data_IF_151789365872
#
_entry.id   IF_151789365872
#
_cell.length_a   1.000
_cell.length_b   1.000
_cell.length_c   1.000
_cell.angle_alpha   90.00
_cell.angle_beta   90.00
_cell.angle_gamma   90.00
#
_symmetry.space_group_name_H-M   'P 1'
#
loop_
_entity.id
_entity.type
_entity.pdbx_description
1 polymer ?
#
# COMPACT_ATOMS: atom_id res chain seq x y z
N UNK A 1 7.47 -35.62 -0.63
CA UNK A 1 7.04 -35.14 -0.01
C UNK A 1 7.80 -33.48 0.70
N UNK A 2 7.24 -32.32 -0.16
CA UNK A 2 5.71 -32.09 -0.18
C UNK A 2 5.74 -30.86 1.11
N UNK A 3 6.01 -30.09 0.98
CA UNK A 3 5.28 -28.40 1.74
C UNK A 3 6.04 -28.47 3.13
N UNK A 4 6.22 -27.31 3.18
CA UNK A 4 6.93 -26.74 4.65
C UNK A 4 5.52 -26.11 5.12
N UNK A 5 4.90 -26.86 5.87
CA UNK A 5 3.44 -26.31 6.57
C UNK A 5 4.13 -25.05 6.97
N UNK A 6 4.38 -23.82 6.69
CA UNK A 6 4.65 -22.41 7.14
C UNK A 6 3.26 -21.94 6.76
N UNK A 7 2.10 -22.34 6.97
CA UNK A 7 1.19 -21.65 6.49
C UNK A 7 0.60 -20.36 6.95
N UNK A 8 0.97 -19.25 6.72
CA UNK A 8 0.40 -17.75 6.89
C UNK A 8 -0.69 -17.99 7.96
N UNK A 9 -0.23 -17.92 9.33
CA UNK A 9 -1.21 -17.30 10.69
C UNK A 9 -1.56 -15.67 10.18
N UNK A 10 -2.67 -15.52 9.06
CA UNK A 10 -2.62 -13.35 9.15
C UNK A 10 -3.10 -13.04 10.51
N UNK A 11 -2.19 -12.08 10.37
CA UNK A 11 -2.19 -10.96 11.19
C UNK A 11 -2.47 -9.58 10.52
N UNK A 12 -2.68 -9.80 9.24
CA UNK A 12 -3.15 -8.71 8.24
C UNK A 12 -4.48 -7.59 8.25
N UNK A 13 -5.23 -8.31 9.68
CA UNK A 13 -6.39 -7.87 9.97
C UNK A 13 -6.17 -6.73 10.79
N UNK A 14 -6.06 -5.50 9.86
CA UNK A 14 -6.39 -3.90 10.73
C UNK A 14 -8.45 -4.20 10.69
N UNK A 15 -8.58 -3.93 12.14
CA UNK A 15 -10.17 -4.53 12.10
C UNK A 15 -10.73 -3.25 11.41
N UNK A 16 -12.33 -3.54 11.04
CA UNK A 16 -12.86 -3.17 10.17
C UNK A 16 -13.43 -1.53 10.07
N UNK A 17 -12.65 -0.72 11.33
CA UNK A 17 -12.88 0.47 11.74
C UNK A 17 -12.04 1.68 10.28
N UNK A 18 -11.81 1.20 9.71
CA UNK A 18 -11.21 1.66 8.01
C UNK A 18 -11.84 0.81 6.75
N UNK A 19 -13.13 1.69 6.89
CA UNK A 19 -13.94 0.91 5.70
C UNK A 19 -13.95 2.21 4.78
N UNK A 20 -14.21 1.97 3.69
CA UNK A 20 -14.08 2.72 2.47
C UNK A 20 -14.51 3.94 2.52
N UNK A 21 -15.48 4.17 3.26
CA UNK A 21 -15.96 5.65 3.85
C UNK A 21 -14.73 6.44 4.29
N UNK A 22 -13.77 6.01 5.16
CA UNK A 22 -12.47 6.60 5.80
C UNK A 22 -11.73 6.87 4.50
N UNK A 23 -11.51 5.61 4.15
CA UNK A 23 -10.42 6.36 2.69
C UNK A 23 -10.51 7.31 1.66
N UNK A 24 -12.09 7.34 1.14
CA UNK A 24 -12.87 8.23 0.72
C UNK A 24 -12.56 9.69 1.20
N UNK A 25 -12.89 9.86 2.91
CA UNK A 25 -12.72 10.58 3.34
C UNK A 25 -11.27 11.01 3.36
N UNK A 26 -10.34 11.07 3.19
CA UNK A 26 -8.75 11.16 3.61
C UNK A 26 -8.34 11.36 2.09
N UNK A 27 -9.09 10.69 1.30
CA UNK A 27 -8.38 11.10 -0.67
C UNK A 27 -8.97 12.68 -0.53
N UNK A 28 -9.93 13.53 0.04
CA UNK A 28 -11.06 14.28 -0.52
C UNK A 28 -9.96 15.81 0.40
N UNK A 29 -9.01 15.06 1.76
CA UNK A 29 -8.56 16.14 2.31
C UNK A 29 -6.95 15.99 2.27
N UNK A 30 -6.62 14.78 1.66
CA UNK A 30 -5.18 14.99 1.17
C UNK A 30 -5.13 15.71 -0.25
N UNK A 31 -3.71 15.80 -0.14
CA UNK A 31 -3.55 16.83 -1.45
C UNK A 31 -2.95 15.38 -2.08
N UNK A 32 -2.38 14.01 -1.69
CA UNK A 32 -2.17 12.67 -1.99
C UNK A 32 -2.32 11.96 -0.95
N UNK A 33 -2.93 10.52 -1.77
CA UNK A 33 -2.54 9.37 -0.58
C UNK A 33 -1.55 8.05 -1.17
N UNK A 34 -0.51 8.33 -0.97
CA UNK A 34 0.57 7.19 -1.23
C UNK A 34 0.67 6.27 0.14
N UNK A 35 0.52 4.80 -0.48
CA UNK A 35 1.04 3.46 0.29
C UNK A 35 2.25 3.34 0.06
N UNK A 36 3.40 3.13 0.85
CA UNK A 36 4.51 2.92 0.82
C UNK A 36 4.55 1.28 1.60
N UNK A 37 4.60 0.08 0.94
CA UNK A 37 4.50 -0.99 1.48
C UNK A 37 6.05 -2.00 1.44
N UNK A 38 6.45 -2.44 2.07
CA UNK A 38 8.35 -3.38 2.04
C UNK A 38 7.52 -3.99 1.32
N UNK A 39 6.21 -5.14 1.69
CA UNK A 39 6.10 -6.01 0.46
C UNK A 39 6.26 -6.16 -0.60
N UNK A 40 5.86 -4.88 -1.47
CA UNK A 40 5.60 -4.83 -2.84
C UNK A 40 6.56 -4.97 -3.59
N UNK A 41 7.81 -5.09 -2.81
CA UNK A 41 9.38 -5.39 -3.99
C UNK A 41 9.42 -6.68 -3.72
N UNK A 42 8.73 -7.69 -2.95
CA UNK A 42 8.95 -8.77 -3.25
C UNK A 42 8.12 -9.91 -4.66
N UNK A 43 8.95 -10.45 -5.25
CA UNK A 43 8.55 -11.06 -6.31
C UNK A 43 7.37 -11.96 -6.27
N UNK A 44 5.95 -11.60 -6.77
CA UNK A 44 4.97 -12.13 -6.54
C UNK A 44 3.72 -11.99 -5.67
N UNK A 45 4.56 -10.61 -4.75
CA UNK A 45 3.15 -10.01 -4.24
C UNK A 45 2.45 -9.57 -4.53
N UNK A 46 0.64 -10.15 -4.35
CA UNK A 46 -0.09 -9.37 -4.47
C UNK A 46 -1.06 -8.86 -3.39
N UNK A 47 -1.68 -7.84 -3.19
CA UNK A 47 -2.72 -7.45 -1.90
C UNK A 47 -4.12 -8.13 -1.88
N UNK A 48 -3.74 -9.53 -2.01
CA UNK A 48 -5.24 -10.22 -1.76
C UNK A 48 -6.32 -10.15 -0.42
N UNK A 49 -5.44 -9.62 0.40
CA UNK A 49 -6.06 -9.36 1.82
C UNK A 49 -7.66 -8.53 1.54
N UNK A 50 -8.96 -8.84 2.01
CA UNK A 50 -9.79 -7.92 1.23
C UNK A 50 -9.79 -6.37 1.91
N UNK A 51 -9.30 -6.10 2.99
CA UNK A 51 -9.14 -4.39 3.57
C UNK A 51 -7.92 -4.25 2.13
N UNK A 52 -7.19 -5.44 2.15
CA UNK A 52 -5.75 -4.32 1.25
C UNK A 52 -6.49 -3.80 -0.38
N UNK A 53 -7.39 -4.90 -0.80
CA UNK A 53 -7.57 -4.95 -2.15
C UNK A 53 -9.22 -3.67 -2.00
N UNK A 54 -9.35 -3.45 -1.12
CA UNK A 54 -10.19 -2.31 -0.87
C UNK A 54 -9.77 -0.90 -0.67
N UNK A 55 -8.71 -1.31 -0.35
CA UNK A 55 -8.29 0.02 -0.03
C UNK A 55 -7.38 0.52 -1.19
N UNK A 56 -7.01 -0.03 -2.48
CA UNK A 56 -6.06 0.51 -3.85
C UNK A 56 -7.06 1.45 -4.69
N UNK A 57 -8.06 1.74 -4.65
CA UNK A 57 -8.80 2.63 -5.46
C UNK A 57 -9.01 4.31 -5.26
N UNK A 58 -8.46 3.97 -3.76
CA UNK A 58 -8.42 5.29 -2.97
C UNK A 58 -7.06 6.20 -2.72
N UNK A 59 -6.11 5.21 -3.62
CA UNK A 59 -4.61 5.85 -3.46
C UNK A 59 -3.79 5.93 -4.62
N UNK A 60 -3.40 7.19 -4.69
CA UNK A 60 -3.12 7.71 -5.77
C UNK A 60 -1.92 7.43 -6.22
N UNK A 61 -0.85 6.47 -5.42
CA UNK A 61 0.52 5.85 -5.79
C UNK A 61 0.39 4.50 -4.46
N UNK A 62 0.78 3.36 -5.38
CA UNK A 62 0.78 2.09 -4.17
C UNK A 62 2.70 2.11 -4.30
N UNK A 63 3.65 2.40 -3.48
CA UNK A 63 4.74 2.01 -3.70
C UNK A 63 5.55 1.12 -2.85
N UNK A 64 7.05 1.02 -3.29
CA UNK A 64 7.79 -0.50 -2.35
C UNK A 64 8.09 0.66 -1.11
N UNK A 65 8.37 0.47 0.43
CA UNK A 65 8.86 0.71 0.84
C UNK A 65 9.69 0.60 2.00
N UNK A 66 11.20 -0.36 1.32
CA UNK A 66 11.74 -0.65 2.13
C UNK A 66 13.36 0.14 1.62
N UNK A 67 13.41 1.16 1.37
CA UNK A 67 14.30 2.17 1.41
C UNK A 67 14.00 3.26 1.36
N UNK A 68 14.99 4.57 2.26
CA UNK A 68 14.81 5.69 2.21
C UNK A 68 14.91 6.56 0.51
N UNK A 69 15.96 5.40 -0.12
CA UNK A 69 15.97 6.13 -1.48
C UNK A 69 14.28 5.46 -1.84
N UNK A 70 13.58 4.68 -1.58
CA UNK A 70 12.26 4.59 -2.13
C UNK A 70 11.70 5.70 -1.68
N UNK A 71 11.28 6.74 -0.55
CA UNK A 71 10.94 7.69 -0.12
C UNK A 71 11.13 8.73 -0.77
N UNK A 72 11.99 9.10 -1.96
CA UNK A 72 12.55 9.81 -2.78
C UNK A 72 11.43 9.97 -3.64
N UNK A 73 10.97 9.57 -3.95
CA UNK A 73 9.84 9.23 -5.14
C UNK A 73 8.78 10.02 -4.94
N UNK A 74 7.96 8.87 -3.37
CA UNK A 74 6.83 10.19 -2.86
C UNK A 74 7.15 11.54 -2.68
N UNK A 75 8.36 11.61 -2.10
CA UNK A 75 8.74 12.96 -1.64
C UNK A 75 8.58 13.63 -3.03
N UNK A 76 8.80 13.62 -4.15
CA UNK A 76 9.09 14.11 -5.61
C UNK A 76 7.69 14.47 -5.74
N UNK A 77 6.79 13.36 -5.47
CA UNK A 77 5.14 13.40 -5.46
C UNK A 77 4.74 14.80 -4.59
N UNK A 78 5.20 14.33 -3.85
CA UNK A 78 4.40 15.56 -2.44
C UNK A 78 4.78 16.71 -2.84
N UNK A 79 6.20 17.28 -3.90
CA UNK A 79 6.53 18.72 -3.84
C UNK A 79 5.44 19.12 -5.22
N UNK A 80 5.35 18.14 -5.77
CA UNK A 80 4.31 18.47 -7.28
C UNK A 80 5.34 18.47 -8.24
N UNK A 81 5.92 17.46 -8.65
CA UNK A 81 7.50 17.26 -9.72
C UNK A 81 7.11 15.89 -10.36
N UNK A 82 6.47 15.41 -11.40
CA UNK A 82 6.10 15.19 -12.39
C UNK A 82 7.36 13.72 -12.14
N UNK A 83 6.71 12.43 -11.55
CA UNK A 83 7.39 11.34 -11.41
C UNK A 83 7.88 10.38 -13.10
N UNK A 84 8.69 11.35 -13.58
CA UNK A 84 9.44 10.58 -14.86
C UNK A 84 9.55 8.78 -15.06
N UNK A 85 8.94 8.90 -16.23
CA UNK A 85 8.38 7.25 -16.43
C UNK A 85 9.68 6.03 -16.23
#
# INVERSE_FOLDING_TARGET
>A
MTGDEAGERGNGAGGPEGGPGELRRLHRLAHRVVWANPRKAHPGYAPLAAGMAAALPHMDSFVEGHSLAALERPAAVVRGAAADA
#
